data_IF_565364934163
#
_entry.id   IF_565364934163
#
_cell.length_a   1.000
_cell.length_b   1.000
_cell.length_c   1.000
_cell.angle_alpha   90.00
_cell.angle_beta   90.00
_cell.angle_gamma   90.00
#
_symmetry.space_group_name_H-M   'P 1'
#
loop_
_entity.id
_entity.type
_entity.pdbx_description
1 polymer ?
#
# COMPACT_ATOMS: atom_id res chain seq x y z
N UNK A 1 -0.92 -24.76 -1.12
CA UNK A 1 0.09 -23.74 -1.03
C UNK A 1 1.11 -23.49 -0.07
N UNK A 2 2.16 -23.47 -0.31
CA UNK A 2 3.22 -22.74 0.60
C UNK A 2 2.88 -22.10 1.82
N UNK A 3 3.37 -22.05 2.60
CA UNK A 3 3.73 -20.98 4.31
C UNK A 3 3.42 -19.53 2.99
N UNK A 4 4.78 -19.53 2.54
CA UNK A 4 5.03 -18.25 1.92
C UNK A 4 3.79 -17.82 0.88
N UNK A 5 3.62 -18.87 0.11
CA UNK A 5 2.36 -18.89 -0.84
C UNK A 5 1.35 -17.95 -0.14
N UNK A 6 0.36 -18.42 1.01
CA UNK A 6 -0.20 -17.89 2.23
C UNK A 6 -0.48 -16.53 2.81
N UNK A 7 0.93 -16.55 3.31
CA UNK A 7 1.50 -15.16 3.59
C UNK A 7 1.84 -14.02 2.77
N UNK A 8 2.27 -14.28 1.54
CA UNK A 8 2.15 -13.54 0.17
C UNK A 8 0.49 -12.83 -0.09
N UNK A 9 -0.57 -14.04 -0.44
CA UNK A 9 -1.66 -13.79 -0.22
C UNK A 9 -2.58 -12.99 0.55
N UNK A 10 -2.61 -13.02 1.60
CA UNK A 10 -2.65 -12.73 2.94
C UNK A 10 -2.54 -11.27 3.14
N UNK A 11 -1.29 -11.06 2.75
CA UNK A 11 -0.30 -9.52 2.94
C UNK A 11 -1.33 -8.48 1.78
N UNK A 12 -1.12 -8.80 0.48
CA UNK A 12 -1.73 -8.66 -0.45
C UNK A 12 -3.43 -8.29 -0.28
N UNK A 13 -4.34 -9.47 0.12
CA UNK A 13 -5.42 -9.10 0.55
C UNK A 13 -5.32 -8.17 2.06
N UNK A 14 -4.89 -8.20 2.74
CA UNK A 14 -5.09 -7.19 3.74
C UNK A 14 -5.21 -5.48 3.05
N UNK A 15 -3.68 -5.47 2.29
CA UNK A 15 -3.37 -4.09 1.61
C UNK A 15 -4.71 -3.57 0.88
N UNK A 16 -5.13 -4.27 -0.17
CA UNK A 16 -5.81 -4.07 -1.64
C UNK A 16 -7.13 -3.47 -0.79
N UNK A 17 -7.40 -4.38 0.18
CA UNK A 17 -8.71 -4.40 1.20
C UNK A 17 -8.37 -3.15 1.99
N UNK A 18 -7.50 -3.00 2.63
CA UNK A 18 -7.63 -1.57 3.31
C UNK A 18 -7.57 -0.17 1.88
N UNK A 19 -6.88 -0.58 1.17
CA UNK A 19 -6.83 0.46 0.22
C UNK A 19 -8.64 0.58 -0.79
N UNK A 20 -9.46 -0.10 -0.58
CA UNK A 20 -10.30 -0.19 -1.49
C UNK A 20 -11.06 0.14 -0.71
N UNK A 21 -11.61 0.38 1.22
CA UNK A 21 -11.84 0.76 1.57
C UNK A 21 -12.39 2.16 1.21
N UNK A 22 -11.30 2.67 0.79
CA UNK A 22 -11.17 3.93 0.39
C UNK A 22 -12.40 4.68 -1.13
N UNK A 23 -12.71 3.48 -1.15
CA UNK A 23 -13.61 3.94 -2.06
C UNK A 23 -15.00 4.92 -1.71
N UNK A 24 -15.37 4.55 0.04
CA UNK A 24 -16.36 4.99 0.49
C UNK A 24 -16.12 6.92 -0.04
N UNK A 25 -14.62 7.25 0.68
CA UNK A 25 -14.50 8.76 0.52
C UNK A 25 -14.39 9.37 -1.05
N UNK A 26 -14.55 8.36 -1.88
CA UNK A 26 -15.03 9.09 -3.42
C UNK A 26 -16.93 10.29 -3.44
N UNK A 27 -17.29 9.53 -2.23
CA UNK A 27 -18.89 10.09 -2.16
C UNK A 27 -18.92 10.46 -1.28
N UNK A 28 -18.27 10.31 -0.24
CA UNK A 28 -18.43 10.79 1.14
C UNK A 28 -18.26 11.61 1.25
N UNK A 29 -19.56 12.39 2.19
CA UNK A 29 -19.56 14.33 2.60
C UNK A 29 -17.83 14.85 3.05
N UNK A 30 -17.39 15.73 2.60
CA UNK A 30 -15.86 15.83 2.81
C UNK A 30 -15.71 16.05 4.45
N UNK A 31 -16.86 16.55 5.25
CA UNK A 31 -16.96 16.69 6.76
C UNK A 31 -16.72 15.37 7.71
N UNK A 32 -16.80 13.81 6.79
CA UNK A 32 -16.21 12.81 7.48
C UNK A 32 -14.61 12.93 6.97
N UNK A 33 -14.48 13.51 6.22
CA UNK A 33 -12.22 13.57 5.88
C UNK A 33 -12.31 14.81 7.16
N UNK A 34 -12.82 15.49 6.86
CA UNK A 34 -12.58 16.68 7.96
C UNK A 34 -12.43 16.20 9.77
N UNK A 35 -13.91 15.57 10.01
CA UNK A 35 -13.63 14.55 11.39
C UNK A 35 -12.30 13.74 11.37
N UNK A 36 -12.52 13.28 10.56
CA UNK A 36 -10.88 12.41 10.67
C UNK A 36 -9.68 13.45 10.78
N UNK A 37 -9.97 14.17 9.77
CA UNK A 37 -8.39 14.75 9.79
C UNK A 37 -8.31 15.71 11.02
N UNK A 38 -8.98 16.53 11.39
CA UNK A 38 -8.97 17.02 13.12
C UNK A 38 -9.60 16.27 14.35
N UNK A 39 -9.84 15.65 14.23
CA UNK A 39 -10.39 14.55 15.58
C UNK A 39 -9.75 13.14 15.71
N UNK A 40 -9.38 12.69 14.77
CA UNK A 40 -9.07 11.64 14.90
C UNK A 40 -7.21 11.09 14.46
N UNK A 41 -7.06 12.07 13.91
CA UNK A 41 -5.63 12.58 13.30
C UNK A 41 -4.78 13.84 14.11
N UNK A 42 -5.65 14.53 14.65
CA UNK A 42 -5.33 15.86 15.12
C UNK A 42 -4.25 17.18 14.43
N UNK A 43 -5.22 16.92 13.19
CA UNK A 43 -4.02 17.52 12.30
C UNK A 43 -4.70 19.29 11.72
N UNK A 44 -5.52 19.55 13.12
CA UNK A 44 -6.01 20.61 13.36
C UNK A 44 -7.57 20.73 12.01
N UNK A 45 -8.30 22.09 11.47
CA UNK A 45 -9.43 21.93 10.23
C UNK A 45 -8.67 21.76 9.28
N UNK A 46 -9.25 20.90 8.71
CA UNK A 46 -9.37 20.46 7.02
C UNK A 46 -9.05 21.71 6.19
N UNK A 47 -8.04 22.05 5.62
CA UNK A 47 -7.73 23.47 5.08
C UNK A 47 -9.00 23.54 4.13
N UNK A 48 -9.82 24.63 3.80
CA UNK A 48 -10.65 25.13 2.45
C UNK A 48 -10.54 25.22 1.23
N UNK A 49 -10.82 24.82 0.23
CA UNK A 49 -10.54 25.22 -1.16
C UNK A 49 -10.92 24.07 -1.88
N UNK A 50 -10.99 24.36 -2.96
CA UNK A 50 -12.05 23.03 -4.32
C UNK A 50 -10.27 21.99 -4.51
N UNK A 51 -9.39 22.39 -4.59
CA UNK A 51 -8.07 21.48 -4.82
C UNK A 51 -8.54 20.30 -3.51
N UNK A 52 -8.29 20.68 -2.56
CA UNK A 52 -8.20 19.83 -1.63
C UNK A 52 -9.64 18.96 -1.45
N UNK A 53 -10.41 18.75 -1.62
CA UNK A 53 -11.51 18.15 -1.89
C UNK A 53 -11.44 17.51 -2.97
N UNK A 54 -10.91 18.16 -4.30
CA UNK A 54 -10.88 17.71 -5.84
C UNK A 54 -9.75 16.35 -5.22
N UNK A 55 -8.26 16.42 -4.96
CA UNK A 55 -7.59 15.80 -4.35
C UNK A 55 -7.64 14.93 -3.56
N UNK A 56 -8.34 14.64 -2.64
CA UNK A 56 -8.68 13.88 -1.54
C UNK A 56 -9.89 12.83 -2.42
N UNK A 57 -10.62 13.13 -3.14
CA UNK A 57 -11.24 12.56 -3.89
C UNK A 57 -10.63 11.60 -4.98
N UNK A 58 -10.20 12.48 -5.88
CA UNK A 58 -9.20 11.77 -6.61
C UNK A 58 -8.10 10.28 -6.09
N UNK A 59 -7.46 11.29 -5.25
CA UNK A 59 -6.90 9.95 -4.05
C UNK A 59 -7.49 8.81 -3.48
N UNK A 60 -8.48 9.04 -3.31
CA UNK A 60 -9.38 7.81 -2.56
C UNK A 60 -9.63 7.34 -3.68
N UNK A 61 -9.97 7.59 -5.14
CA UNK A 61 -10.37 7.01 -5.48
C UNK A 61 -9.05 6.06 -6.48
N UNK A 62 -7.76 6.67 -6.43
CA UNK A 62 -6.42 6.02 -7.22
C UNK A 62 -6.16 4.94 -6.38
N UNK A 63 -6.63 4.99 -4.45
CA UNK A 63 -6.47 4.20 -3.71
C UNK A 63 -7.85 2.48 -3.92
N UNK A 64 -8.86 3.05 -4.16
CA UNK A 64 -9.89 2.33 -4.91
C UNK A 64 -9.31 0.91 -5.88
N UNK A 65 -8.75 2.01 -6.84
CA UNK A 65 -8.78 1.23 -7.98
C UNK A 65 -6.91 0.39 -7.95
N UNK A 66 -6.41 0.83 -6.92
CA UNK A 66 -5.20 0.14 -7.29
C UNK A 66 -5.69 -0.94 -6.28
N UNK A 67 -5.56 -0.99 -5.60
CA UNK A 67 -6.75 -1.95 -3.96
C UNK A 67 -7.41 -2.84 -4.81
N UNK A 68 -8.24 -3.03 -5.85
CA UNK A 68 -8.82 -3.60 -6.75
C UNK A 68 -7.85 -4.31 -7.44
N UNK A 69 -6.87 -3.84 -7.99
CA UNK A 69 -5.85 -4.82 -8.50
C UNK A 69 -4.93 -5.76 -7.65
N UNK A 70 -4.54 -4.98 -6.37
CA UNK A 70 -3.66 -5.42 -5.43
C UNK A 70 -5.02 -6.94 -5.00
N UNK A 71 -5.97 -6.82 -4.96
CA UNK A 71 -6.43 -8.25 -4.59
C UNK A 71 -6.79 -9.04 -5.25
N UNK A 72 -7.22 -8.48 -6.42
CA UNK A 72 -6.77 -9.29 -8.21
C UNK A 72 -5.21 -10.15 -7.94
N UNK A 73 -4.45 -9.95 -7.91
CA UNK A 73 -3.00 -10.02 -7.81
C UNK A 73 -3.09 -11.43 -6.66
N UNK A 74 -3.90 -10.76 -5.42
CA UNK A 74 -4.11 -11.78 -4.48
C UNK A 74 -4.79 -13.41 -4.93
N UNK A 75 -5.64 -13.34 -5.81
CA UNK A 75 -6.95 -14.32 -6.41
C UNK A 75 -5.69 -15.50 -7.00
N UNK A 76 -4.81 -15.20 -7.76
CA UNK A 76 -3.59 -16.01 -8.05
C UNK A 76 -2.34 -15.67 -8.22
N UNK A 77 -1.54 -16.11 -6.44
CA UNK A 77 -0.17 -14.85 -6.50
C UNK A 77 1.03 -16.02 -7.16
N UNK A 78 0.40 -17.38 -7.24
CA UNK A 78 1.18 -18.30 -8.22
C UNK A 78 1.67 -17.26 -9.77
N UNK A 79 0.51 -16.88 -10.61
CA UNK A 79 0.35 -16.73 -12.05
C UNK A 79 1.05 -15.14 -11.95
N UNK A 80 0.52 -14.79 -10.81
CA UNK A 80 0.73 -13.21 -10.83
C UNK A 80 2.24 -12.39 -10.32
N UNK A 81 2.71 -13.83 -9.54
CA UNK A 81 4.50 -13.29 -8.97
C UNK A 81 5.08 -12.37 -9.31
N UNK A 82 5.47 -12.32 -10.86
CA UNK A 82 6.36 -11.18 -11.38
C UNK A 82 5.44 -9.98 -10.91
N UNK A 83 4.00 -9.76 -11.30
CA UNK A 83 3.29 -8.27 -10.69
C UNK A 83 3.88 -8.37 -9.48
N UNK A 84 3.36 -9.28 -8.56
CA UNK A 84 3.28 -8.91 -7.22
C UNK A 84 4.80 -8.34 -6.59
N UNK A 85 6.08 -8.64 -7.44
CA UNK A 85 7.43 -8.14 -7.68
C UNK A 85 7.08 -6.30 -8.02
N UNK A 86 6.82 -6.23 -8.57
CA UNK A 86 6.74 -4.69 -9.06
C UNK A 86 6.10 -3.95 -8.27
N UNK A 87 4.58 -4.84 -7.67
CA UNK A 87 3.72 -3.79 -6.86
C UNK A 87 4.79 -3.83 -5.24
N UNK A 88 5.38 -4.60 -5.11
CA UNK A 88 6.26 -4.33 -3.86
C UNK A 88 7.59 -3.50 -3.72
N UNK A 89 8.15 -3.09 -5.00
CA UNK A 89 8.70 -2.44 -5.40
C UNK A 89 8.33 -1.22 -5.48
N UNK A 90 6.98 -0.81 -6.26
CA UNK A 90 6.18 0.31 -6.28
C UNK A 90 5.96 0.98 -4.57
N UNK A 91 5.33 -0.47 -3.59
CA UNK A 91 5.66 0.16 -2.48
C UNK A 91 6.38 0.60 -1.68
N UNK A 92 7.88 0.46 -2.20
CA UNK A 92 9.11 0.35 -1.43
C UNK A 92 9.58 2.08 -1.93
N UNK A 93 8.66 2.32 -3.74
CA UNK A 93 9.29 3.82 -4.10
C UNK A 93 8.38 4.76 -3.34
N UNK A 94 6.77 4.16 -3.22
CA UNK A 94 5.73 5.18 -2.97
C UNK A 94 6.45 5.34 -1.60
N UNK A 95 6.81 4.07 -0.49
CA UNK A 95 6.84 4.88 0.90
C UNK A 95 8.04 5.82 1.09
N UNK A 96 9.22 5.78 0.24
CA UNK A 96 10.24 6.81 0.03
C UNK A 96 9.44 8.33 -0.31
N UNK A 97 8.88 8.46 -0.97
CA UNK A 97 8.18 9.66 -1.64
C UNK A 97 7.18 10.21 -0.56
N UNK A 98 6.42 9.10 0.07
CA UNK A 98 5.12 9.95 1.03
C UNK A 98 5.77 10.63 1.74
N UNK A 99 7.18 9.75 2.61
CA UNK A 99 8.04 10.21 3.85
C UNK A 99 8.63 11.40 3.34
N UNK A 100 9.44 11.75 1.89
CA UNK A 100 9.66 12.79 1.64
C UNK A 100 8.74 13.72 1.51
N UNK A 101 7.01 13.77 1.38
CA UNK A 101 6.34 14.64 1.16
C UNK A 101 6.25 14.94 2.47
N UNK A 102 5.79 14.16 3.40
CA UNK A 102 5.43 14.52 4.76
C UNK A 102 6.60 15.33 5.64
N UNK A 103 7.61 15.17 5.37
CA UNK A 103 8.88 15.80 6.26
C UNK A 103 8.66 16.69 5.20
N UNK A 104 8.82 17.83 3.98
CA UNK A 104 8.79 18.30 3.10
C UNK A 104 7.44 19.37 3.00
N UNK A 105 6.53 18.74 3.45
CA UNK A 105 4.86 19.49 3.90
C UNK A 105 5.57 20.09 5.68
N UNK A 106 6.13 19.67 6.29
CA UNK A 106 6.56 20.46 7.64
C UNK A 106 5.96 19.50 8.43
N UNK A 107 5.47 18.25 8.50
CA UNK A 107 5.00 17.28 9.46
C UNK A 107 6.42 17.13 10.62
N UNK A 108 5.74 16.37 11.61
CA UNK A 108 7.00 15.96 12.66
C UNK A 108 7.71 14.55 11.96
N UNK A 109 8.95 14.86 12.57
CA UNK A 109 9.69 14.03 11.57
C UNK A 109 9.75 12.15 12.07
N UNK A 110 8.84 11.99 13.03
CA UNK A 110 8.25 10.78 13.59
C UNK A 110 7.15 10.50 12.83
N UNK A 111 6.35 11.26 12.48
CA UNK A 111 4.92 11.00 11.54
C UNK A 111 5.59 10.46 10.10
N UNK A 112 6.38 11.65 9.41
CA UNK A 112 6.68 11.15 8.18
C UNK A 112 7.75 9.99 7.74
N UNK A 113 8.58 9.71 9.25
CA UNK A 113 9.03 7.97 9.07
C UNK A 113 8.55 7.22 9.18
N UNK A 114 7.34 7.36 10.21
CA UNK A 114 6.51 6.44 10.08
C UNK A 114 5.30 5.87 9.44
N UNK A 115 5.40 7.02 8.69
CA UNK A 115 4.17 6.59 7.34
C UNK A 115 5.16 6.53 6.07
N UNK A 116 6.41 6.48 5.84
CA UNK A 116 7.01 6.30 4.62
C UNK A 116 7.51 4.92 5.31
N UNK A 117 8.09 4.49 6.17
CA UNK A 117 8.61 3.14 6.76
C UNK A 117 7.84 2.14 6.77
N UNK A 118 6.57 2.50 7.24
CA UNK A 118 5.16 1.05 7.10
C UNK A 118 5.26 0.96 5.34
N UNK A 119 4.91 1.82 4.82
CA UNK A 119 4.53 1.52 3.37
C UNK A 119 5.26 0.91 2.69
N UNK A 120 7.07 1.36 3.01
CA UNK A 120 8.43 0.38 1.86
C UNK A 120 8.27 -0.66 3.01
N UNK A 121 7.85 -0.85 4.28
CA UNK A 121 8.16 -2.50 4.73
C UNK A 121 7.19 -3.13 4.60
N UNK A 122 6.43 -2.46 4.10
CA UNK A 122 4.95 -3.92 3.46
C UNK A 122 5.74 -3.93 1.88
N UNK A 123 6.12 -3.10 1.30
CA UNK A 123 7.00 -3.43 -0.27
C UNK A 123 7.81 -4.27 -0.02
N UNK A 124 9.05 -4.54 0.93
CA UNK A 124 9.84 -5.23 0.81
C UNK A 124 9.54 -6.39 1.56
N UNK A 125 8.38 -6.98 1.95
CA UNK A 125 7.51 -8.17 2.86
C UNK A 125 7.11 -8.48 1.40
N UNK A 126 6.57 -8.19 0.74
CA UNK A 126 6.25 -8.55 -0.68
C UNK A 126 7.13 -9.31 -1.70
N UNK A 127 8.21 -8.46 -1.83
CA UNK A 127 9.07 -8.55 -2.53
C UNK A 127 10.03 -10.04 -1.88
N UNK A 128 9.83 -10.12 -0.97
CA UNK A 128 10.90 -11.05 -0.01
C UNK A 128 10.04 -12.57 -0.08
N UNK A 129 8.76 -12.40 -0.11
CA UNK A 129 7.80 -13.42 -0.02
C UNK A 129 7.65 -13.92 -1.68
N UNK A 130 7.89 -13.08 -2.40
CA UNK A 130 7.10 -13.06 -3.89
C UNK A 130 9.01 -13.62 -4.22
N UNK A 131 10.00 -13.81 -3.66
CA UNK A 131 11.35 -13.94 -4.62
C UNK A 131 11.45 -15.90 -3.62
N UNK A 132 11.36 -16.07 -2.50
CA UNK A 132 11.35 -17.51 -1.84
C UNK A 132 11.24 -18.49 -2.43
N UNK A 133 10.24 -18.73 -3.59
CA UNK A 133 9.83 -20.05 -4.33
C UNK A 133 11.10 -20.25 -5.34
N UNK A 134 11.95 -18.96 -5.87
CA UNK A 134 12.39 -18.99 -7.06
C UNK A 134 13.80 -19.50 -6.69
N UNK A 135 13.88 -19.01 -5.35
CA UNK A 135 15.18 -19.45 -4.54
C UNK A 135 15.25 -21.29 -4.15
N UNK A 136 14.19 -22.01 -3.49
CA UNK A 136 13.35 -23.18 -3.07
C UNK A 136 13.78 -23.92 -4.31
N UNK A 137 13.36 -23.50 -5.87
CA UNK A 137 13.16 -23.92 -6.94
C UNK A 137 14.65 -24.55 -7.47
N UNK A 138 15.58 -23.38 -7.52
CA UNK A 138 16.64 -23.71 -7.88
C UNK A 138 17.47 -24.07 -7.01
N UNK A 139 17.90 -24.51 -5.91
CA UNK A 139 17.98 -25.42 -5.14
C UNK A 139 17.50 -27.07 -5.39
N UNK A 140 16.25 -27.34 -5.70
CA UNK A 140 15.99 -28.56 -6.33
C UNK A 140 16.94 -28.62 -7.47
N UNK A 141 17.07 -27.81 -8.84
CA UNK A 141 17.49 -28.08 -9.64
C UNK A 141 18.67 -28.49 -9.68
N UNK A 142 19.32 -27.50 -8.77
CA UNK A 142 21.29 -27.46 -8.48
C UNK A 142 21.69 -28.88 -7.58
N UNK A 143 20.77 -29.39 -7.09
CA UNK A 143 20.93 -30.68 -6.34
C UNK A 143 20.86 -32.12 -7.15
N UNK A 144 20.56 -32.25 -8.45
CA UNK A 144 19.82 -32.88 -9.53
C UNK A 144 21.14 -33.19 -10.25
N UNK A 145 22.33 -32.38 -10.24
CA UNK A 145 23.15 -32.47 -10.88
C UNK A 145 24.65 -33.04 -10.35
#
# INVERSE_FOLDING_TARGET
>A
MSASDASLTFLLRLLGAAELAAVVFVVAPLGWMEAVHDRVLGLGPLPTGRIVEYLARHLSALYAVHGAMVVAVSLDVRRYRPLARVLGWSHVGLGVAVGWTDWSAGFAWWWALGEGALVSMCGGAIVLLARQRRAARAVECGAEV
#
